data_IF_171675687228
#
_entry.id   IF_171675687228
#
_cell.length_a   1.000
_cell.length_b   1.000
_cell.length_c   1.000
_cell.angle_alpha   90.00
_cell.angle_beta   90.00
_cell.angle_gamma   90.00
#
_symmetry.space_group_name_H-M   'P 1'
#
loop_
_entity.id
_entity.type
_entity.pdbx_description
1 polymer ?
#
# COMPACT_ATOMS: atom_id res chain seq x y z
N UNK A 1 3.21 -43.98 -4.38
CA UNK A 1 1.89 -42.87 -3.92
C UNK A 1 1.36 -43.46 -2.48
N UNK A 2 1.54 -42.60 -1.62
CA UNK A 2 1.21 -43.35 -0.28
C UNK A 2 -0.19 -42.47 0.10
N UNK A 3 -1.66 -43.32 0.16
CA UNK A 3 -2.31 -43.54 0.49
C UNK A 3 -2.94 -43.05 2.18
N UNK A 4 -3.48 -42.40 2.39
CA UNK A 4 -3.48 -41.97 3.80
C UNK A 4 -5.33 -42.24 4.18
N UNK A 5 -5.51 -42.49 4.41
CA UNK A 5 -7.05 -42.46 4.45
C UNK A 5 -7.80 -42.65 5.93
N UNK A 6 -8.30 -41.13 5.95
CA UNK A 6 -8.82 -40.76 7.74
C UNK A 6 -10.62 -40.75 7.14
N UNK A 7 -11.00 -41.66 7.81
CA UNK A 7 -12.51 -41.80 7.38
C UNK A 7 -12.75 -42.01 5.89
N UNK A 8 -13.98 -41.10 5.85
CA UNK A 8 -14.59 -41.09 3.82
C UNK A 8 -13.61 -40.26 3.43
N UNK A 9 -12.35 -39.80 3.77
CA UNK A 9 -11.51 -38.79 2.84
C UNK A 9 -10.43 -39.89 2.65
N UNK A 10 -9.91 -39.73 1.16
CA UNK A 10 -8.45 -40.39 0.96
C UNK A 10 -7.65 -39.64 0.08
N UNK A 11 -6.39 -39.44 1.18
CA UNK A 11 -5.63 -38.25 0.69
C UNK A 11 -4.79 -39.06 0.18
N UNK A 12 -4.44 -38.37 -0.98
CA UNK A 12 -3.22 -39.40 -1.97
C UNK A 12 -1.95 -38.36 -2.16
N UNK A 13 -0.85 -38.43 -0.97
CA UNK A 13 0.28 -38.38 -1.65
C UNK A 13 0.88 -38.24 -2.73
N UNK A 14 1.41 -37.82 -4.21
CA UNK A 14 1.81 -37.87 -5.33
C UNK A 14 3.22 -36.90 -5.16
N UNK A 15 4.17 -37.76 -6.23
CA UNK A 15 5.78 -37.33 -5.96
C UNK A 15 4.95 -35.49 -6.88
N UNK A 16 4.75 -35.91 -7.96
CA UNK A 16 4.14 -34.73 -8.54
C UNK A 16 3.44 -33.37 -7.69
N UNK A 17 2.51 -33.75 -7.04
CA UNK A 17 2.08 -32.91 -5.72
C UNK A 17 3.44 -32.27 -5.14
N UNK A 18 3.90 -32.81 -4.49
CA UNK A 18 5.15 -32.35 -3.47
C UNK A 18 5.89 -31.40 -4.02
N UNK A 19 6.36 -31.47 -5.24
CA UNK A 19 7.05 -30.36 -6.40
C UNK A 19 6.36 -29.41 -7.06
N UNK A 20 4.62 -29.64 -7.05
CA UNK A 20 4.36 -28.35 -7.36
C UNK A 20 4.33 -27.47 -6.26
N UNK A 21 3.83 -28.38 -4.58
CA UNK A 21 4.02 -27.03 -3.68
C UNK A 21 5.25 -26.75 -3.03
N UNK A 22 6.37 -27.11 -3.62
CA UNK A 22 7.29 -26.86 -3.24
C UNK A 22 7.81 -25.60 -4.01
N UNK A 23 7.68 -26.00 -5.46
CA UNK A 23 7.23 -24.24 -6.86
C UNK A 23 6.64 -23.60 -5.96
N UNK A 24 5.88 -23.80 -5.35
CA UNK A 24 4.75 -22.57 -4.68
C UNK A 24 5.08 -22.25 -3.83
N UNK A 25 5.70 -22.86 -2.96
CA UNK A 25 6.68 -22.60 -1.69
C UNK A 25 7.43 -21.26 -1.92
N UNK A 26 8.30 -21.87 -3.02
CA UNK A 26 9.76 -21.01 -3.02
C UNK A 26 9.25 -20.14 -4.12
N UNK A 27 7.96 -19.41 -4.81
CA UNK A 27 7.76 -18.73 -5.80
C UNK A 27 7.04 -17.09 -4.58
N UNK A 28 5.80 -18.15 -3.30
CA UNK A 28 5.51 -17.31 -2.88
C UNK A 28 6.85 -16.51 -1.56
N UNK A 29 7.87 -17.14 -1.25
CA UNK A 29 8.55 -16.52 -0.92
C UNK A 29 9.44 -15.77 -1.17
N UNK A 30 9.75 -15.84 -2.70
CA UNK A 30 10.80 -15.13 -3.71
C UNK A 30 9.87 -13.69 -4.04
N UNK A 31 8.53 -13.82 -4.38
CA UNK A 31 7.45 -12.24 -3.91
C UNK A 31 7.46 -11.71 -2.99
N UNK A 32 7.55 -12.72 -1.70
CA UNK A 32 7.10 -11.71 -0.24
C UNK A 32 8.65 -10.72 -0.72
N UNK A 33 9.92 -11.32 -0.56
CA UNK A 33 11.03 -10.81 -0.41
C UNK A 33 11.32 -9.75 -1.53
N UNK A 34 10.98 -9.90 -2.59
CA UNK A 34 10.97 -8.76 -3.56
C UNK A 34 9.88 -7.91 -3.61
N UNK A 35 8.87 -7.61 -2.62
CA UNK A 35 8.63 -6.87 -2.30
C UNK A 35 8.74 -6.15 -1.11
N UNK A 36 9.07 -6.88 -0.39
CA UNK A 36 9.72 -6.34 1.29
C UNK A 36 11.28 -5.34 0.37
N UNK A 37 11.89 -5.49 -0.43
CA UNK A 37 13.32 -4.91 -1.01
C UNK A 37 12.77 -3.84 -1.62
N UNK A 38 11.69 -4.17 -2.59
CA UNK A 38 11.13 -2.73 -2.85
C UNK A 38 10.44 -1.95 -1.99
N UNK A 39 10.09 -2.14 -1.09
CA UNK A 39 9.20 -1.15 -0.15
C UNK A 39 9.99 -0.68 0.74
N UNK A 40 11.67 -1.27 1.09
CA UNK A 40 12.28 -0.89 2.24
C UNK A 40 13.31 0.06 1.39
N UNK A 41 13.80 -0.25 0.53
CA UNK A 41 14.82 0.71 -0.90
C UNK A 41 14.22 1.98 -1.54
N UNK A 42 12.64 1.86 -1.80
CA UNK A 42 12.06 2.89 -2.39
C UNK A 42 11.54 3.79 -1.99
N UNK A 43 11.24 4.84 -2.00
CA UNK A 43 10.69 5.81 -1.25
C UNK A 43 9.25 6.06 -2.12
N UNK A 44 7.95 6.37 -1.70
CA UNK A 44 6.50 6.59 -2.10
C UNK A 44 6.73 7.37 -3.10
N UNK A 45 7.26 8.78 -3.50
CA UNK A 45 7.18 9.75 -3.94
C UNK A 45 8.19 9.49 -5.20
N UNK A 46 9.41 8.57 -5.00
CA UNK A 46 9.96 8.25 -6.08
C UNK A 46 9.13 6.92 -7.21
N UNK A 47 8.29 6.34 -6.57
CA UNK A 47 7.55 5.40 -7.00
C UNK A 47 6.29 6.21 -7.90
N UNK A 48 5.46 7.32 -7.33
CA UNK A 48 4.93 8.07 -8.00
C UNK A 48 4.99 8.34 -9.43
N UNK A 49 6.61 9.26 -9.22
CA UNK A 49 6.87 9.72 -10.28
C UNK A 49 7.42 8.85 -11.69
N UNK A 50 7.69 7.47 -10.78
CA UNK A 50 7.88 6.23 -12.01
C UNK A 50 6.51 5.67 -12.65
N UNK A 51 4.77 6.38 -12.07
CA UNK A 51 3.79 6.19 -12.53
C UNK A 51 3.61 7.43 -13.83
N UNK A 52 4.39 8.87 -13.42
CA UNK A 52 4.44 9.76 -13.79
C UNK A 52 5.00 9.33 -15.53
N UNK A 53 6.14 9.22 -15.48
CA UNK A 53 6.91 8.32 -16.55
C UNK A 53 6.14 7.11 -17.48
N UNK A 54 5.51 6.75 -16.63
CA UNK A 54 4.00 5.35 -17.49
C UNK A 54 3.40 6.24 -18.06
N UNK A 55 3.16 7.35 -18.18
CA UNK A 55 2.38 8.18 -18.56
C UNK A 55 0.88 8.36 -17.81
N UNK A 56 0.57 7.84 -16.07
CA UNK A 56 -0.43 7.91 -15.84
C UNK A 56 -1.02 9.27 -15.79
N UNK A 57 -2.45 9.41 -15.52
CA UNK A 57 -3.33 10.78 -15.54
C UNK A 57 -2.89 11.36 -14.06
N UNK A 58 -2.42 13.08 -14.48
CA UNK A 58 -2.21 13.86 -13.67
C UNK A 58 -2.35 13.57 -12.57
N UNK A 59 -3.84 14.21 -12.54
CA UNK A 59 -5.23 14.10 -11.73
C UNK A 59 -5.26 13.01 -10.22
N UNK A 60 -4.97 11.62 -10.84
CA UNK A 60 -4.67 10.28 -10.13
C UNK A 60 -3.08 10.69 -9.18
N UNK A 61 -2.20 10.61 -9.99
CA UNK A 61 -0.80 10.99 -9.07
C UNK A 61 -1.46 12.00 -7.87
N UNK A 62 -1.85 13.37 -8.28
CA UNK A 62 -2.20 14.10 -7.24
C UNK A 62 -3.17 13.73 -6.16
N UNK A 63 -4.04 12.91 -6.57
CA UNK A 63 -4.95 12.53 -5.44
C UNK A 63 -4.20 11.37 -4.42
N UNK A 64 -3.22 10.29 -5.02
CA UNK A 64 -2.75 9.66 -4.65
C UNK A 64 -1.42 10.22 -3.78
N UNK A 65 -0.77 10.98 -4.04
CA UNK A 65 -0.10 11.68 -3.40
C UNK A 65 -0.29 12.76 -2.03
N UNK A 66 -1.91 13.12 -2.33
CA UNK A 66 -2.27 13.68 -1.03
C UNK A 66 -3.19 12.36 0.01
N UNK A 67 -3.60 11.32 -0.68
CA UNK A 67 -3.63 10.30 0.20
C UNK A 67 -2.48 10.11 1.25
N UNK A 68 -1.35 9.87 0.34
CA UNK A 68 -0.25 9.39 1.16
C UNK A 68 0.45 9.90 2.01
N UNK A 69 0.31 11.82 1.75
CA UNK A 69 0.45 12.72 2.92
C UNK A 69 -0.41 12.80 4.07
N UNK A 70 -1.97 12.82 3.34
CA UNK A 70 -2.88 12.70 4.69
C UNK A 70 -3.32 11.94 5.17
N UNK A 71 -2.93 10.23 5.18
CA UNK A 71 -3.36 9.58 5.54
C UNK A 71 -2.45 9.15 6.99
N UNK A 72 -1.51 9.74 6.92
CA UNK A 72 -0.23 10.17 8.57
C UNK A 72 -0.79 11.24 9.83
N UNK A 73 -1.80 12.09 8.89
CA UNK A 73 -2.00 13.25 9.44
C UNK A 73 -3.57 13.22 10.38
N UNK A 74 -4.43 12.07 9.71
CA UNK A 74 -5.74 11.59 9.65
C UNK A 74 -5.16 10.17 11.18
N UNK A 75 -4.72 9.31 10.78
CA UNK A 75 -4.24 8.84 12.18
C UNK A 75 -3.68 9.18 12.99
N UNK A 76 -3.07 10.01 12.91
CA UNK A 76 -2.44 11.15 14.18
C UNK A 76 -3.85 11.80 15.62
N UNK A 77 -4.71 12.17 14.36
CA UNK A 77 -5.73 12.73 14.67
C UNK A 77 -6.86 11.67 15.20
N UNK A 78 -6.85 11.01 14.54
CA UNK A 78 -7.83 9.19 15.30
C UNK A 78 -7.25 9.27 15.99
N UNK A 79 -6.02 8.72 16.49
CA UNK A 79 -4.74 8.37 17.52
C UNK A 79 -5.25 9.42 18.61
N UNK A 80 -5.39 10.45 18.39
CA UNK A 80 -5.73 11.88 19.52
C UNK A 80 -7.49 11.75 19.88
N UNK A 81 -8.58 11.36 18.73
CA UNK A 81 -9.81 10.95 19.25
C UNK A 81 -9.57 10.31 19.82
N UNK A 82 -8.96 8.99 19.88
CA UNK A 82 -9.25 7.84 20.60
C UNK A 82 -8.40 8.07 22.24
N UNK A 83 -7.32 8.38 22.59
CA UNK A 83 -6.88 8.80 23.62
C UNK A 83 -7.90 9.79 24.33
N UNK A 84 -8.54 11.12 24.13
CA UNK A 84 -9.31 11.45 24.56
C UNK A 84 -10.60 10.86 24.39
N UNK A 85 -10.97 9.86 24.16
CA UNK A 85 -12.08 9.24 24.53
C UNK A 85 -11.97 7.70 25.12
N UNK A 86 -10.90 7.47 25.84
CA UNK A 86 -10.30 6.06 26.50
C UNK A 86 -10.05 7.27 28.00
N UNK A 87 -9.90 8.25 28.12
CA UNK A 87 -9.84 9.01 28.89
C UNK A 87 -10.93 9.21 30.01
N UNK A 88 -12.50 9.46 29.05
CA UNK A 88 -13.79 9.44 29.27
C UNK A 88 -14.53 8.60 29.93
N UNK A 89 -13.80 7.22 29.91
CA UNK A 89 -13.44 5.83 30.60
C UNK A 89 -14.40 5.01 29.45
N UNK A 90 -14.36 4.99 28.40
CA UNK A 90 -14.40 4.61 27.02
C UNK A 90 -14.04 2.52 27.26
N UNK A 91 -13.16 2.37 28.25
CA UNK A 91 -12.86 0.97 28.64
C UNK A 91 -13.70 0.21 29.08
N UNK A 92 -15.08 0.99 29.68
CA UNK A 92 -15.75 0.08 30.58
C UNK A 92 -17.44 -0.31 29.85
N UNK A 93 -17.74 0.51 28.79
CA UNK A 93 -18.93 0.23 27.79
C UNK A 93 -19.25 -0.54 27.38
N UNK A 94 -20.70 -1.06 26.92
CA UNK A 94 -21.06 -1.95 26.32
C UNK A 94 -20.83 -1.99 24.76
N UNK A 95 -20.69 -3.12 24.20
CA UNK A 95 -20.05 -2.85 22.92
C UNK A 95 -21.02 -2.24 22.36
N UNK A 96 -22.37 -2.04 22.07
CA UNK A 96 -23.36 -0.92 21.34
C UNK A 96 -22.70 0.40 21.27
N UNK A 97 -22.43 0.91 22.71
CA UNK A 97 -22.44 1.48 23.25
C UNK A 97 -20.13 2.41 22.40
N UNK A 98 -19.53 1.29 22.59
CA UNK A 98 -18.57 1.45 21.66
C UNK A 98 -18.51 1.82 20.09
N UNK A 99 -19.35 0.87 19.41
CA UNK A 99 -20.07 1.22 18.03
C UNK A 99 -20.22 2.56 17.80
N UNK A 100 -21.02 2.94 18.43
CA UNK A 100 -21.81 4.54 18.58
C UNK A 100 -20.61 5.29 18.64
N UNK A 101 -19.83 5.12 19.77
CA UNK A 101 -18.46 6.21 19.79
C UNK A 101 -17.67 6.02 18.17
N UNK A 102 -17.33 5.12 18.06
CA UNK A 102 -16.69 5.03 16.67
C UNK A 102 -17.48 5.24 16.08
N UNK A 103 -18.59 5.67 15.33
CA UNK A 103 -19.31 6.62 14.33
C UNK A 103 -19.22 7.34 14.95
N UNK A 104 -19.31 8.19 15.70
CA UNK A 104 -19.32 9.53 16.25
C UNK A 104 -17.32 9.92 15.80
N UNK A 105 -16.20 9.23 16.17
CA UNK A 105 -15.43 9.21 15.95
C UNK A 105 -14.74 9.56 14.35
N UNK A 106 -15.57 8.88 13.89
CA UNK A 106 -15.45 8.83 12.16
C UNK A 106 -16.09 9.94 11.70
N UNK A 107 -17.26 10.65 11.74
CA UNK A 107 -17.79 11.81 11.93
C UNK A 107 -16.85 12.63 11.93
N UNK A 108 -16.60 12.78 13.35
CA UNK A 108 -15.50 14.21 13.31
C UNK A 108 -14.58 13.86 12.79
N UNK A 109 -13.81 12.86 12.39
CA UNK A 109 -12.59 12.99 12.00
C UNK A 109 -12.91 13.23 10.25
N UNK A 110 -14.30 12.85 9.62
CA UNK A 110 -14.72 13.07 8.17
C UNK A 110 -14.67 14.93 7.81
N UNK A 111 -15.24 15.53 9.17
CA UNK A 111 -15.88 16.81 8.73
C UNK A 111 -14.41 17.45 8.99
N UNK A 112 -13.68 17.18 10.08
CA UNK A 112 -11.98 17.86 10.01
C UNK A 112 -11.35 17.79 8.96
N UNK A 113 -11.30 16.26 8.23
CA UNK A 113 -10.70 16.41 7.35
C UNK A 113 -11.23 17.14 5.78
N UNK A 114 -12.12 16.95 6.17
CA UNK A 114 -12.79 17.95 5.13
C UNK A 114 -12.24 19.92 4.89
N UNK A 115 -12.61 19.76 6.08
CA UNK A 115 -12.56 21.33 6.45
C UNK A 115 -10.52 21.82 6.55
N UNK A 116 -9.96 20.56 6.45
CA UNK A 116 -8.35 20.50 6.00
C UNK A 116 -8.27 20.86 4.63
N UNK A 117 -9.03 20.05 3.96
CA UNK A 117 -8.65 19.69 2.44
C UNK A 117 -9.44 21.20 1.56
N UNK A 118 -10.30 21.80 2.21
CA UNK A 118 -10.94 22.82 1.60
C UNK A 118 -9.65 23.93 2.09
N UNK A 119 -8.96 24.45 3.59
CA UNK A 119 -8.43 25.37 3.85
C UNK A 119 -6.48 25.08 3.11
N UNK A 120 -6.06 23.65 2.57
CA UNK A 120 -5.16 23.68 1.85
C UNK A 120 -5.60 24.00 0.25
N UNK A 121 -6.72 23.65 0.14
CA UNK A 121 -7.01 24.28 -1.47
C UNK A 121 -6.61 25.69 -1.89
N UNK A 122 -7.22 25.94 -0.98
CA UNK A 122 -7.37 27.70 -1.14
C UNK A 122 -5.78 28.20 -0.71
N UNK A 123 -5.35 27.87 0.24
CA UNK A 123 -3.96 27.73 0.10
C UNK A 123 -3.00 27.65 -0.97
N UNK A 124 -3.54 26.73 -1.96
CA UNK A 124 -2.69 25.95 -3.12
C UNK A 124 -3.25 27.27 -3.97
N UNK A 125 -4.52 27.43 -4.05
CA UNK A 125 -4.66 28.72 -4.99
C UNK A 125 -4.24 30.14 -5.20
N UNK A 126 -3.94 30.55 -3.95
CA UNK A 126 -3.17 31.46 -3.30
C UNK A 126 -1.94 31.76 -3.72
N UNK A 127 -1.44 30.69 -4.16
CA UNK A 127 0.06 29.96 -4.54
C UNK A 127 0.47 29.97 -5.57
N UNK A 128 -0.84 29.94 -6.60
CA UNK A 128 -1.02 30.40 -7.96
C UNK A 128 -0.60 28.44 -8.70
N UNK A 129 -1.93 27.70 -7.94
CA UNK A 129 -1.61 26.02 -8.04
C UNK A 129 -2.36 26.20 -9.78
N UNK A 130 -1.64 25.57 -10.76
CA UNK A 130 -2.23 24.92 -12.37
C UNK A 130 -2.96 23.95 -12.38
N UNK A 131 -2.96 23.40 -11.09
CA UNK A 131 -3.44 22.28 -11.62
C UNK A 131 -2.69 20.69 -11.81
N UNK A 132 -1.51 21.48 -11.54
CA UNK A 132 -0.35 20.26 -11.78
C UNK A 132 0.23 20.26 -10.32
N UNK A 133 1.18 19.28 -10.15
CA UNK A 133 2.08 19.31 -8.62
C UNK A 133 3.30 18.74 -9.59
N UNK A 134 3.98 20.00 -8.96
CA UNK A 134 5.94 20.10 -9.45
C UNK A 134 6.17 19.13 -8.51
N UNK A 135 6.84 17.60 -8.91
CA UNK A 135 7.59 17.00 -8.14
C UNK A 135 9.32 17.74 -7.86
N UNK A 136 9.78 17.99 -6.79
CA UNK A 136 11.13 19.03 -7.06
C UNK A 136 12.33 18.36 -7.55
N UNK A 137 12.13 17.25 -7.64
CA UNK A 137 13.30 16.01 -7.47
C UNK A 137 13.15 15.54 -8.90
N UNK A 138 14.31 15.35 -10.16
CA UNK A 138 14.09 14.65 -11.33
C UNK A 138 14.94 13.10 -11.32
N UNK A 139 14.20 12.56 -11.81
CA UNK A 139 14.90 10.84 -12.22
C UNK A 139 16.04 11.05 -12.82
N UNK A 140 16.95 10.82 -13.01
CA UNK A 140 18.36 10.53 -13.49
C UNK A 140 18.88 9.13 -14.18
N UNK A 141 18.43 8.86 -15.19
CA UNK A 141 18.64 7.39 -15.59
C UNK A 141 20.21 6.87 -15.50
N UNK A 142 20.82 6.10 -14.52
CA UNK A 142 22.12 5.69 -14.12
C UNK A 142 22.05 4.54 -15.26
N UNK A 143 23.40 4.57 -15.27
CA UNK A 143 24.16 3.20 -16.37
C UNK A 143 23.65 2.29 -16.01
N UNK A 144 23.68 1.86 -14.03
CA UNK A 144 23.39 0.84 -13.32
C UNK A 144 21.75 0.02 -13.35
N UNK A 145 20.87 1.27 -13.91
CA UNK A 145 19.46 0.92 -14.00
C UNK A 145 19.01 0.31 -15.22
N UNK A 146 19.57 0.66 -16.13
CA UNK A 146 19.79 0.06 -17.85
C UNK A 146 20.36 -1.44 -17.30
N UNK A 147 21.85 -1.23 -16.61
CA UNK A 147 22.27 -3.24 -16.67
C UNK A 147 21.18 -3.35 -15.52
N UNK A 148 20.88 -3.24 -14.70
CA UNK A 148 19.17 -3.91 -13.63
C UNK A 148 18.08 -4.66 -14.54
N UNK A 149 17.72 -3.45 -15.91
CA UNK A 149 16.22 -3.69 -16.47
C UNK A 149 17.14 -4.69 -17.65
N UNK A 150 18.44 -4.89 -17.99
CA UNK A 150 18.33 -6.20 -19.30
C UNK A 150 18.35 -7.50 -18.31
N UNK A 151 19.20 -7.38 -17.15
CA UNK A 151 19.35 -8.47 -16.14
C UNK A 151 17.56 -9.03 -16.11
N UNK A 152 16.83 -8.20 -15.43
CA UNK A 152 15.88 -8.62 -15.19
C UNK A 152 15.12 -9.12 -16.33
N UNK A 153 14.85 -8.22 -17.42
CA UNK A 153 14.75 -9.00 -18.80
C UNK A 153 14.79 -10.33 -19.13
N UNK A 154 15.88 -10.46 -19.10
CA UNK A 154 16.69 -11.77 -19.53
C UNK A 154 16.08 -12.70 -18.14
N UNK A 155 16.40 -12.90 -16.92
CA UNK A 155 15.06 -13.56 -16.18
C UNK A 155 13.92 -13.52 -16.33
N UNK A 156 13.24 -12.88 -16.76
CA UNK A 156 11.68 -12.91 -17.18
C UNK A 156 11.69 -13.73 -18.24
N UNK A 157 11.91 -13.85 -19.05
CA UNK A 157 12.09 -14.29 -20.46
C UNK A 157 12.51 -15.89 -20.19
N UNK A 158 13.82 -16.20 -19.88
CA UNK A 158 13.98 -17.27 -18.99
C UNK A 158 12.93 -18.10 -18.57
N UNK A 159 12.14 -17.51 -17.30
CA UNK A 159 11.49 -17.91 -16.75
C UNK A 159 9.64 -18.10 -16.91
N UNK A 160 9.79 -17.64 -18.44
CA UNK A 160 8.40 -17.21 -19.63
C UNK A 160 8.95 -19.00 -20.25
N UNK A 161 9.97 -19.03 -20.93
CA UNK A 161 10.22 -20.34 -21.44
C UNK A 161 10.71 -21.73 -21.24
N UNK A 162 10.56 -22.06 -19.85
CA UNK A 162 10.70 -23.24 -18.95
C UNK A 162 9.24 -23.08 -18.16
#
# INVERSE_FOLDING_TARGET
MFYFSYGNLNFAVTYSGLLILFNVLVKSWLSVISMLTLTSTTKFSDLLKGFEYLKFPKVMLLVISFMYRYIFVIADEAMRLKTAGDARNFGNLKLKQRIEIFGNIIAVLFIRSYERAERVYAAMLSRGFDGNFKTIKEFKFCSRDFGFGVIMGLILIITFVI
#
